data_IF_696316495801
#
_entry.id   IF_696316495801
#
_cell.length_a   1.000
_cell.length_b   1.000
_cell.length_c   1.000
_cell.angle_alpha   90.00
_cell.angle_beta   90.00
_cell.angle_gamma   90.00
#
_symmetry.space_group_name_H-M   'P 1'
#
loop_
_entity.id
_entity.type
_entity.pdbx_description
1 polymer ?
#
# COMPACT_ATOMS: atom_id res chain seq x y z
N UNK A 1 17.27 17.49 -18.61
CA UNK A 1 17.77 16.21 -19.23
C UNK A 1 16.90 15.01 -18.67
N UNK A 2 16.69 13.74 -19.51
CA UNK A 2 15.61 12.68 -19.05
C UNK A 2 16.34 12.12 -18.43
N UNK A 3 15.69 11.93 -16.95
CA UNK A 3 16.43 10.35 -16.37
C UNK A 3 16.38 9.59 -16.70
N UNK A 4 17.24 8.74 -16.48
CA UNK A 4 17.35 7.03 -17.21
C UNK A 4 17.74 6.25 -15.56
N UNK A 5 17.10 4.86 -15.36
CA UNK A 5 17.23 4.16 -14.22
C UNK A 5 18.62 4.09 -13.76
N UNK A 6 19.58 4.06 -14.62
CA UNK A 6 21.33 4.05 -14.28
C UNK A 6 21.72 5.27 -13.27
N UNK A 7 20.77 6.13 -13.38
CA UNK A 7 21.36 7.87 -13.09
C UNK A 7 20.06 8.08 -11.48
N UNK A 8 19.71 7.12 -11.35
CA UNK A 8 18.79 7.09 -10.11
C UNK A 8 19.10 6.83 -8.84
N UNK A 9 19.56 7.27 -7.67
CA UNK A 9 20.91 7.23 -6.80
C UNK A 9 19.85 7.34 -5.62
N UNK A 10 18.58 7.92 -5.62
CA UNK A 10 17.75 8.20 -4.20
C UNK A 10 16.41 8.38 -4.74
N UNK A 11 15.25 8.11 -3.55
CA UNK A 11 14.02 7.64 -3.86
C UNK A 11 13.46 8.71 -4.92
N UNK A 12 14.08 10.10 -4.59
CA UNK A 12 13.71 11.11 -5.91
C UNK A 12 13.85 11.23 -6.68
N UNK A 13 15.25 10.73 -7.30
CA UNK A 13 15.57 10.44 -8.51
C UNK A 13 14.80 9.58 -9.22
N UNK A 14 14.23 8.64 -8.68
CA UNK A 14 12.79 7.65 -9.19
C UNK A 14 11.35 8.04 -9.29
N UNK A 15 11.07 9.03 -7.95
CA UNK A 15 10.02 10.07 -8.39
C UNK A 15 10.00 10.66 -9.69
N UNK A 16 10.95 11.36 -9.83
CA UNK A 16 11.13 12.30 -11.42
C UNK A 16 11.50 11.35 -12.39
N UNK A 17 12.01 10.23 -12.19
CA UNK A 17 12.56 9.39 -13.47
C UNK A 17 10.00 8.66 -13.78
N UNK A 18 9.63 7.90 -12.93
CA UNK A 18 8.48 7.75 -12.47
C UNK A 18 7.61 9.12 -13.09
N UNK A 19 7.40 10.37 -12.80
CA UNK A 19 7.10 11.44 -13.24
C UNK A 19 7.19 11.94 -14.79
N UNK A 20 8.00 11.22 -15.70
CA UNK A 20 8.53 10.77 -16.89
C UNK A 20 7.67 9.99 -17.74
N UNK A 21 7.40 8.51 -17.18
CA UNK A 21 7.28 8.24 -17.84
C UNK A 21 5.52 7.53 -17.27
N UNK A 22 5.20 7.99 -16.80
CA UNK A 22 3.68 7.64 -16.50
C UNK A 22 2.70 9.23 -16.74
N UNK A 23 1.41 8.62 -17.40
CA UNK A 23 0.88 9.30 -17.59
C UNK A 23 0.36 10.36 -16.38
N UNK A 24 0.06 11.50 -16.80
CA UNK A 24 -0.14 12.98 -16.14
C UNK A 24 -1.42 12.33 -14.78
N UNK A 25 -2.60 11.49 -15.05
CA UNK A 25 -3.42 11.38 -14.56
C UNK A 25 -2.73 9.96 -13.72
N UNK A 26 -2.45 9.31 -13.39
CA UNK A 26 -1.85 8.67 -13.26
C UNK A 26 -0.70 8.27 -12.40
N UNK A 27 0.24 9.38 -12.78
CA UNK A 27 1.60 10.12 -11.63
C UNK A 27 0.87 10.77 -10.69
N UNK A 28 0.03 11.35 -10.71
CA UNK A 28 -0.61 12.21 -10.16
C UNK A 28 -1.40 11.44 -8.57
N UNK A 29 -2.45 10.43 -9.10
CA UNK A 29 -2.99 9.72 -7.96
C UNK A 29 -1.92 8.85 -7.32
N UNK A 30 -0.93 8.14 -7.87
CA UNK A 30 0.05 7.80 -6.81
C UNK A 30 0.82 8.57 -5.97
N UNK A 31 1.38 9.71 -6.75
CA UNK A 31 1.90 10.88 -6.34
C UNK A 31 1.45 11.78 -5.17
N UNK A 32 -0.02 12.44 -5.29
CA UNK A 32 -1.00 12.99 -4.79
C UNK A 32 -1.10 12.62 -3.29
N UNK A 33 -1.57 13.62 -2.49
CA UNK A 33 -2.06 13.15 -1.15
C UNK A 33 -3.26 13.94 -0.82
N UNK A 34 -4.01 13.97 0.56
CA UNK A 34 -5.39 14.81 0.67
C UNK A 34 -5.58 16.37 0.78
N UNK A 35 -6.28 16.96 1.01
CA UNK A 35 -6.71 18.07 0.39
C UNK A 35 -4.95 19.25 0.20
N UNK A 36 -4.81 19.99 1.50
CA UNK A 36 -3.89 20.66 0.78
C UNK A 36 -2.31 19.91 0.77
N UNK A 37 -2.50 18.99 1.22
CA UNK A 37 -1.07 17.98 0.79
C UNK A 37 -0.09 18.70 2.20
N UNK A 38 -0.48 18.89 3.24
CA UNK A 38 0.52 19.06 4.37
C UNK A 38 0.91 17.79 5.05
N UNK A 39 0.27 17.16 5.38
CA UNK A 39 0.08 15.77 6.18
C UNK A 39 1.70 14.89 5.16
N UNK A 40 1.54 14.77 4.13
CA UNK A 40 2.34 14.65 3.61
C UNK A 40 3.91 15.08 3.33
N UNK A 41 3.83 16.42 2.74
CA UNK A 41 4.87 17.04 2.92
C UNK A 41 5.76 16.64 4.91
N UNK A 42 5.10 16.95 6.01
CA UNK A 42 4.85 16.61 7.28
C UNK A 42 6.27 15.34 7.44
N UNK A 43 5.41 14.16 6.51
CA UNK A 43 5.93 13.02 6.91
C UNK A 43 7.24 12.64 6.58
N UNK A 44 7.68 13.62 5.49
CA UNK A 44 9.10 13.67 5.15
C UNK A 44 9.74 14.52 5.59
N UNK A 45 9.17 15.54 6.36
CA UNK A 45 9.92 16.76 7.05
C UNK A 45 10.09 16.71 8.67
N UNK A 46 9.22 15.62 9.16
CA UNK A 46 9.48 14.82 10.41
C UNK A 46 11.17 14.39 10.84
N UNK A 47 11.67 13.68 9.69
CA UNK A 47 12.91 13.35 10.06
C UNK A 47 13.88 14.11 9.92
N UNK A 48 14.06 15.16 9.16
CA UNK A 48 14.72 16.64 8.75
C UNK A 48 14.95 17.13 10.71
N UNK A 49 14.27 17.12 11.51
CA UNK A 49 14.23 17.53 12.65
C UNK A 49 15.09 16.37 13.71
N UNK A 50 15.50 15.33 13.20
CA UNK A 50 16.42 14.01 14.24
C UNK A 50 17.51 14.10 13.18
N UNK A 51 18.38 14.51 14.41
CA UNK A 51 19.72 14.30 14.59
C UNK A 51 20.48 13.26 14.53
N UNK A 52 21.51 12.69 13.83
CA UNK A 52 22.10 11.62 13.84
C UNK A 52 23.99 11.64 14.98
N UNK A 53 24.11 11.26 15.80
CA UNK A 53 25.14 11.69 16.71
C UNK A 53 26.15 10.16 16.45
N UNK A 54 26.73 10.07 15.83
CA UNK A 54 27.62 9.55 15.23
C UNK A 54 29.08 8.66 16.59
N UNK A 55 28.89 6.90 16.38
CA UNK A 55 30.09 6.92 17.26
C UNK A 55 31.11 6.50 16.78
N UNK A 56 32.52 6.66 17.00
CA UNK A 56 33.78 6.56 15.81
C UNK A 56 34.76 5.70 17.34
N UNK A 57 35.35 5.06 15.73
CA UNK A 57 36.48 3.64 16.57
C UNK A 57 35.41 2.18 16.82
N UNK A 58 34.37 2.53 16.32
CA UNK A 58 33.26 1.10 16.69
C UNK A 58 33.96 -0.05 14.78
N UNK A 59 34.61 -1.50 15.48
CA UNK A 59 34.76 -1.87 14.29
C UNK A 59 33.56 -2.16 13.59
N UNK A 60 33.71 -2.08 12.14
CA UNK A 60 32.41 -2.13 11.18
C UNK A 60 32.70 -3.45 10.29
N UNK A 61 33.54 -4.57 10.44
CA UNK A 61 34.19 -5.58 9.89
C UNK A 61 32.71 -6.38 9.32
N UNK A 62 31.75 -6.41 10.58
CA UNK A 62 30.52 -7.57 10.50
C UNK A 62 29.54 -6.45 10.61
N UNK A 63 28.55 -6.27 9.53
CA UNK A 63 27.32 -5.35 10.37
C UNK A 63 25.80 -6.60 10.02
N UNK A 64 25.65 -6.65 10.98
CA UNK A 64 24.19 -7.18 10.96
C UNK A 64 23.13 -6.20 11.32
N UNK A 65 22.36 -6.38 10.68
CA UNK A 65 20.78 -5.50 10.06
C UNK A 65 19.95 -6.31 10.28
N UNK A 66 19.57 -7.87 10.95
CA UNK A 66 18.92 -8.30 10.86
C UNK A 66 17.96 -8.13 12.16
N UNK A 67 16.72 -7.92 12.04
CA UNK A 67 15.80 -7.94 13.13
C UNK A 67 14.36 -9.17 12.89
N UNK A 68 13.43 -9.38 14.11
CA UNK A 68 12.78 -10.10 13.98
C UNK A 68 11.66 -9.33 14.54
N UNK A 69 10.64 -9.58 13.20
CA UNK A 69 9.82 -8.82 13.16
C UNK A 69 8.01 -9.69 12.99
N UNK A 70 6.97 -9.87 13.98
CA UNK A 70 6.01 -10.49 13.58
C UNK A 70 6.32 -12.34 13.56
N UNK A 71 7.58 -12.51 14.37
CA UNK A 71 8.12 -13.99 14.73
C UNK A 71 8.65 -14.28 13.34
N UNK A 72 9.10 -13.33 12.12
CA UNK A 72 10.14 -13.77 11.45
C UNK A 72 11.13 -12.78 11.33
N UNK A 73 12.52 -13.47 11.38
CA UNK A 73 13.36 -12.54 11.04
C UNK A 73 13.43 -12.31 9.21
N UNK A 74 14.06 -10.94 9.57
CA UNK A 74 14.44 -10.40 8.70
C UNK A 74 15.89 -9.95 7.98
N UNK A 75 16.33 -9.49 7.17
CA UNK A 75 17.68 -9.21 7.32
C UNK A 75 18.05 -7.53 7.18
N UNK A 76 17.25 -7.06 6.74
CA UNK A 76 17.03 -5.72 7.00
C UNK A 76 15.61 -4.94 7.84
N UNK A 77 15.79 -3.83 8.42
CA UNK A 77 15.20 -3.19 9.28
C UNK A 77 13.57 -2.18 8.86
N UNK A 78 13.55 -2.91 7.22
CA UNK A 78 12.65 -2.60 6.11
C UNK A 78 11.76 -3.16 5.60
N UNK A 79 10.51 -2.94 5.64
CA UNK A 79 9.56 -3.86 4.90
C UNK A 79 8.73 -3.22 3.69
N UNK A 80 8.60 -3.85 2.01
CA UNK A 80 7.80 -2.93 1.42
C UNK A 80 6.39 -3.07 1.66
N UNK A 81 5.82 -1.68 1.80
CA UNK A 81 4.24 -1.36 2.54
C UNK A 81 3.22 -1.99 1.06
N UNK A 82 2.13 -2.47 1.46
CA UNK A 82 1.22 -2.63 1.14
C UNK A 82 0.65 -1.52 0.04
N UNK A 83 0.90 -1.78 -1.10
CA UNK A 83 0.42 -0.55 -2.44
C UNK A 83 -0.65 -1.27 -3.32
N UNK A 84 -2.05 -0.42 -3.35
CA UNK A 84 -2.77 -1.11 -4.14
C UNK A 84 -2.55 -0.81 -5.59
N UNK A 85 -3.19 -1.54 -6.95
CA UNK A 85 -3.31 -1.22 -7.93
C UNK A 85 -1.56 -1.28 -8.57
N UNK A 86 -0.38 -2.10 -8.43
CA UNK A 86 0.58 -1.69 -8.81
C UNK A 86 1.28 -1.66 -10.29
N UNK A 87 0.19 -2.97 -10.74
CA UNK A 87 0.21 -3.17 -12.10
C UNK A 87 -0.39 -2.08 -13.23
N UNK A 88 -1.06 -1.01 -12.33
CA UNK A 88 -1.59 0.35 -13.38
C UNK A 88 -0.35 1.21 -13.13
N UNK A 89 0.77 0.92 -12.62
CA UNK A 89 1.78 1.89 -12.75
C UNK A 89 3.00 0.98 -13.63
N UNK A 90 3.33 0.11 -13.14
CA UNK A 90 4.46 -0.86 -13.73
C UNK A 90 3.78 -2.44 -14.53
N UNK A 91 4.32 -2.64 -15.66
CA UNK A 91 3.40 -3.85 -15.72
C UNK A 91 3.82 -5.49 -14.95
N UNK A 92 5.01 -5.26 -14.52
CA UNK A 92 5.32 -6.37 -13.39
C UNK A 92 4.83 -6.56 -11.87
N UNK A 93 4.27 -5.00 -11.83
CA UNK A 93 3.61 -4.59 -10.66
C UNK A 93 4.24 -5.18 -9.02
N UNK A 94 3.18 -6.05 -8.13
CA UNK A 94 3.61 -6.79 -6.99
C UNK A 94 4.45 -8.06 -7.35
N UNK A 95 4.86 -8.44 -8.77
CA UNK A 95 5.85 -9.50 -8.94
C UNK A 95 7.17 -8.58 -8.78
N UNK A 96 7.79 -7.79 -9.60
CA UNK A 96 8.80 -7.28 -9.37
C UNK A 96 9.31 -6.89 -8.03
N UNK A 97 7.98 -6.05 -7.05
CA UNK A 97 8.12 -5.75 -5.39
C UNK A 97 8.45 -7.11 -4.40
N UNK A 98 7.73 -8.46 -4.84
CA UNK A 98 7.89 -9.50 -4.21
C UNK A 98 9.25 -10.13 -4.77
N UNK A 99 9.62 -10.36 -5.77
CA UNK A 99 11.14 -10.49 -6.28
C UNK A 99 12.16 -9.43 -5.70
N UNK A 100 11.87 -8.20 -5.03
CA UNK A 100 12.43 -7.71 -4.21
C UNK A 100 12.87 -7.82 -3.20
N UNK A 101 11.78 -8.17 -2.40
CA UNK A 101 11.50 -8.57 -0.84
C UNK A 101 12.13 -9.65 -0.93
N UNK A 102 12.34 -10.40 -1.67
CA UNK A 102 12.72 -11.76 -1.52
C UNK A 102 13.88 -11.76 -1.71
N UNK A 103 14.44 -11.25 -2.66
CA UNK A 103 16.34 -10.84 -2.85
C UNK A 103 16.89 -10.08 -1.51
N UNK A 104 15.97 -9.08 -0.35
CA UNK A 104 16.40 -8.45 0.62
C UNK A 104 15.97 -9.39 1.89
N UNK A 105 14.97 -10.84 1.75
CA UNK A 105 14.74 -11.41 2.56
C UNK A 105 13.90 -10.48 3.78
N UNK A 106 12.94 -9.65 3.05
CA UNK A 106 11.86 -8.59 3.78
C UNK A 106 11.17 -8.75 3.80
N UNK A 107 9.85 -8.50 4.55
CA UNK A 107 8.20 -8.38 4.37
C UNK A 107 7.65 -8.13 3.09
N UNK A 108 7.06 -8.40 2.37
CA UNK A 108 6.15 -7.97 1.58
C UNK A 108 4.77 -8.21 1.83
N UNK A 109 4.40 -6.44 1.91
CA UNK A 109 3.04 -6.74 2.26
C UNK A 109 1.87 -6.40 0.80
N UNK A 110 1.18 -7.31 0.97
CA UNK A 110 0.28 -7.46 -0.37
C UNK A 110 -1.09 -6.38 0.07
N UNK A 111 -1.72 -5.95 -0.75
CA UNK A 111 -2.58 -5.35 -0.55
C UNK A 111 -3.94 -5.75 -1.14
N UNK A 112 -5.13 -6.12 -0.37
CA UNK A 112 -6.81 -6.47 -1.12
C UNK A 112 -7.03 -5.87 -2.02
N UNK A 113 -6.39 -4.86 -2.85
CA UNK A 113 -6.69 -4.00 -4.10
C UNK A 113 -5.66 -4.39 -4.74
N UNK A 114 -4.69 -5.75 -4.53
CA UNK A 114 -3.14 -5.98 -5.52
C UNK A 114 -3.80 -6.59 -7.01
N UNK A 115 -2.89 -6.24 -7.57
CA UNK A 115 -3.27 -6.73 -9.05
C UNK A 115 -2.70 -8.36 -9.69
N UNK A 116 -2.37 -8.86 -8.67
CA UNK A 116 -1.68 -10.14 -8.55
C UNK A 116 -2.21 -11.14 -7.39
N UNK A 117 -2.82 -12.32 -7.77
CA UNK A 117 -3.57 -13.08 -6.67
C UNK A 117 -2.52 -13.27 -5.33
N UNK A 118 -3.51 -14.02 -4.56
CA UNK A 118 -3.12 -13.93 -3.19
C UNK A 118 -2.04 -15.75 -4.00
N UNK A 119 -2.82 -16.61 -4.52
CA UNK A 119 -2.67 -17.51 -4.93
C UNK A 119 -0.91 -17.43 -5.64
N UNK A 120 -1.41 -16.49 -6.47
CA UNK A 120 0.23 -16.19 -7.24
C UNK A 120 1.30 -16.36 -6.47
N UNK A 121 1.33 -14.87 -5.20
CA UNK A 121 1.63 -14.29 -4.68
C UNK A 121 2.35 -15.39 -3.37
N UNK A 122 1.50 -16.32 -3.18
CA UNK A 122 2.04 -17.44 -2.27
C UNK A 122 2.14 -18.76 -2.80
N UNK A 123 2.52 -18.82 -4.21
CA UNK A 123 3.05 -20.08 -4.88
C UNK A 123 4.35 -19.29 -5.23
N UNK A 124 4.84 -18.03 -5.17
CA UNK A 124 5.58 -17.22 -6.38
C UNK A 124 7.07 -17.01 -5.24
N UNK A 125 6.35 -16.75 -4.11
CA UNK A 125 7.27 -16.05 -2.99
C UNK A 125 7.68 -16.70 -1.85
N UNK A 126 8.67 -17.38 -1.11
CA UNK A 126 9.35 -17.52 0.11
C UNK A 126 9.53 -16.92 1.36
N UNK A 127 9.81 -15.64 0.72
CA UNK A 127 10.50 -14.05 1.80
C UNK A 127 8.73 -14.23 2.74
N UNK A 128 8.82 -13.61 3.83
CA UNK A 128 8.15 -13.37 4.95
C UNK A 128 6.58 -12.15 3.90
N UNK A 129 5.17 -12.85 4.02
CA UNK A 129 4.36 -12.29 3.54
C UNK A 129 3.63 -11.76 4.42
N UNK A 130 2.93 -10.59 4.33
CA UNK A 130 1.68 -10.03 5.36
C UNK A 130 0.98 -9.62 4.79
N UNK A 131 -0.22 -10.04 4.41
CA UNK A 131 -1.79 -9.56 3.92
C UNK A 131 -2.50 -7.94 4.23
N UNK A 132 -2.45 -7.42 3.42
CA UNK A 132 -3.16 -5.73 4.44
C UNK A 132 -5.04 -6.01 3.88
N UNK A 133 -5.94 -6.15 4.25
CA UNK A 133 -7.27 -6.21 4.25
C UNK A 133 -7.77 -4.98 4.72
N UNK A 134 -8.49 -4.62 3.60
CA UNK A 134 -9.55 -3.21 3.41
C UNK A 134 -10.95 -3.83 4.07
N UNK A 135 -11.28 -3.97 5.23
CA UNK A 135 -12.78 -4.63 5.61
C UNK A 135 -13.79 -4.43 4.88
N UNK A 136 -14.30 -5.43 4.36
CA UNK A 136 -16.00 -4.75 3.19
C UNK A 136 -17.01 -5.48 4.28
N UNK A 137 -18.21 -4.77 3.75
CA UNK A 137 -19.54 -5.30 4.16
C UNK A 137 -19.82 -6.65 3.93
N UNK A 138 -19.32 -7.32 2.42
CA UNK A 138 -19.33 -8.27 2.73
C UNK A 138 -18.46 -9.51 2.96
N UNK A 139 -19.09 -10.26 4.37
CA UNK A 139 -18.59 -10.88 4.68
C UNK A 139 -17.88 -11.66 4.44
N UNK A 140 -18.55 -12.53 3.21
CA UNK A 140 -17.73 -13.88 2.63
C UNK A 140 -16.58 -13.68 2.14
N UNK A 141 -16.59 -11.92 1.12
CA UNK A 141 -15.61 -11.73 0.54
C UNK A 141 -14.33 -11.51 1.90
N UNK A 142 -14.73 -11.03 2.83
CA UNK A 142 -13.44 -11.52 3.91
C UNK A 142 -13.15 -12.47 4.26
N UNK A 143 -14.00 -12.96 4.62
CA UNK A 143 -13.32 -14.62 4.91
C UNK A 143 -12.65 -15.38 3.83
N UNK A 144 -13.25 -15.49 2.65
CA UNK A 144 -12.16 -16.08 1.96
C UNK A 144 -11.34 -15.40 1.15
N UNK A 145 -10.96 -14.11 1.47
CA UNK A 145 -9.35 -13.58 1.01
C UNK A 145 -8.43 -14.49 2.25
N UNK A 146 -9.25 -14.32 3.45
CA UNK A 146 -8.43 -14.81 5.16
C UNK A 146 -7.95 -16.45 4.64
N UNK A 147 -9.00 -16.95 4.78
CA UNK A 147 -9.11 -18.27 3.95
C UNK A 147 -7.58 -18.80 3.03
N UNK A 148 -8.12 -18.17 1.57
CA UNK A 148 -6.39 -17.98 1.10
C UNK A 148 -5.14 -17.87 1.17
N UNK A 149 -5.26 -16.50 2.48
CA UNK A 149 -3.95 -16.37 2.92
C UNK A 149 -3.57 -17.08 3.55
N UNK A 150 -4.48 -18.00 4.36
CA UNK A 150 -3.92 -19.45 5.39
C UNK A 150 -3.59 -20.33 4.10
N UNK A 151 -4.39 -20.67 3.42
CA UNK A 151 -3.59 -21.75 2.63
C UNK A 151 -2.95 -21.72 1.89
N UNK A 152 -2.53 -20.20 1.58
CA UNK A 152 -0.71 -19.72 0.72
C UNK A 152 -0.26 -19.61 1.48
N UNK A 153 0.04 -19.39 2.92
CA UNK A 153 0.64 -19.23 4.18
C UNK A 153 1.82 -18.03 4.13
N UNK A 154 0.66 -17.23 4.50
CA UNK A 154 0.71 -15.64 4.65
C UNK A 154 0.85 -15.89 6.31
N UNK A 155 2.28 -15.17 6.37
CA UNK A 155 2.66 -14.67 8.05
C UNK A 155 2.08 -13.66 8.98
N UNK A 156 1.40 -13.04 8.54
CA UNK A 156 0.66 -11.75 9.14
C UNK A 156 -0.95 -11.31 8.53
N UNK A 157 -1.41 -10.94 9.00
CA UNK A 157 -2.89 -10.12 8.43
C UNK A 157 -2.33 -8.66 8.75
N UNK A 158 -2.13 -7.75 8.13
CA UNK A 158 -2.49 -6.33 8.16
C UNK A 158 -3.95 -5.73 8.39
N UNK A 159 -5.02 -5.29 9.31
CA UNK A 159 -6.26 -4.25 8.99
C UNK A 159 -6.41 -2.83 9.08
N UNK A 160 -6.49 -2.78 7.83
CA UNK A 160 -6.42 -0.81 7.51
C UNK A 160 -7.73 -0.45 8.38
N UNK A 161 -7.79 0.44 9.09
CA UNK A 161 -8.29 1.48 9.86
C UNK A 161 -8.45 2.59 9.59
N UNK A 162 -7.92 2.99 9.12
CA UNK A 162 -7.86 4.83 8.65
C UNK A 162 -8.40 4.97 7.32
N UNK A 163 -9.44 3.83 6.44
CA UNK A 163 -9.65 4.49 5.44
C UNK A 163 -11.29 3.80 5.59
N UNK A 164 -12.02 4.22 6.52
CA UNK A 164 -13.67 3.77 6.34
C UNK A 164 -14.12 4.97 5.74
N UNK A 165 -13.53 5.83 5.29
CA UNK A 165 -14.16 6.81 4.32
C UNK A 165 -12.87 7.02 3.31
N UNK A 166 -13.25 7.40 2.00
CA UNK A 166 -11.91 7.86 1.21
C UNK A 166 -11.85 9.39 1.46
N UNK A 167 -9.94 9.69 1.44
CA UNK A 167 -9.77 11.08 1.50
C UNK A 167 -9.98 12.26 0.14
N UNK A 168 -9.96 13.29 0.55
CA UNK A 168 -10.45 14.21 -0.56
C UNK A 168 -9.13 14.28 -1.06
N UNK A 169 -8.84 13.82 -2.25
CA UNK A 169 -7.76 14.26 -3.33
C UNK A 169 -7.71 14.69 -4.30
N UNK A 170 -7.50 15.79 -4.27
CA UNK A 170 -7.95 17.06 -5.57
C UNK A 170 -7.19 17.44 -6.67
N UNK A 171 -5.84 16.22 -6.53
CA UNK A 171 -4.95 15.95 -7.51
C UNK A 171 -5.91 14.97 -8.54
N UNK A 172 -6.37 14.43 -7.99
CA UNK A 172 -7.27 13.14 -8.97
C UNK A 172 -8.31 13.76 -9.22
N UNK A 173 -9.25 14.77 -8.42
CA UNK A 173 -10.46 15.12 -9.71
C UNK A 173 -9.97 16.47 -10.48
N UNK A 174 -8.97 16.96 -10.45
CA UNK A 174 -7.74 18.08 -11.19
C UNK A 174 -7.22 17.84 -12.27
N UNK A 175 -6.85 15.89 -12.37
CA UNK A 175 -6.25 15.77 -13.44
C UNK A 175 -7.17 14.48 -14.33
N UNK A 176 -8.23 14.14 -13.61
CA UNK A 176 -9.57 13.33 -14.02
C UNK A 176 -9.09 12.31 -13.76
N UNK A 177 -8.42 11.81 -13.14
CA UNK A 177 -8.40 10.22 -12.39
C UNK A 177 -9.82 10.09 -11.40
N UNK A 178 -11.04 10.55 -12.15
CA UNK A 178 -12.47 10.33 -11.18
C UNK A 178 -12.99 8.99 -11.81
N UNK A 179 -14.09 8.68 -11.21
CA UNK A 179 -15.17 7.68 -11.32
C UNK A 179 -16.27 8.53 -12.06
N UNK A 180 -16.46 8.07 -12.95
CA UNK A 180 -16.34 7.41 -14.01
C UNK A 180 -14.72 8.24 -14.73
N UNK A 181 -14.08 7.85 -15.33
CA UNK A 181 -12.53 8.64 -16.01
C UNK A 181 -13.00 9.53 -16.31
N UNK A 182 -12.60 10.88 -16.38
CA UNK A 182 -13.25 11.96 -16.92
C UNK A 182 -11.67 12.02 -18.01
N UNK A 183 -11.97 11.55 -19.33
CA UNK A 183 -11.23 11.79 -20.42
C UNK A 183 -11.05 13.19 -20.86
N UNK A 184 -10.02 13.89 -20.63
CA UNK A 184 -10.05 15.53 -21.14
C UNK A 184 -9.54 15.27 -22.02
N UNK A 185 -8.78 16.57 -22.92
CA UNK A 185 -7.68 16.90 -24.32
C UNK A 185 -6.85 16.77 -23.54
N UNK A 186 -6.15 17.05 -22.35
CA UNK A 186 -5.17 16.98 -21.88
C UNK A 186 -4.69 16.13 -21.15
N UNK A 187 -5.74 14.63 -20.19
CA UNK A 187 -5.60 13.51 -20.23
C UNK A 187 -4.90 12.98 -21.18
N UNK A 188 -5.86 12.78 -22.44
CA UNK A 188 -5.62 12.14 -23.54
C UNK A 188 -4.10 12.05 -24.47
N UNK A 189 -3.60 13.37 -24.33
CA UNK A 189 -2.70 13.80 -24.70
C UNK A 189 -1.63 13.84 -23.72
N UNK A 190 -1.56 13.56 -22.46
CA UNK A 190 -0.63 12.76 -21.61
C UNK A 190 -0.26 11.10 -21.66
N UNK A 191 -1.29 11.09 -22.38
CA UNK A 191 -1.37 9.67 -22.74
C UNK A 191 -1.10 8.74 -23.93
N UNK A 192 -1.08 10.08 -24.71
CA UNK A 192 -0.08 9.69 -26.30
C UNK A 192 1.42 9.94 -25.59
N UNK A 193 1.68 11.05 -24.97
CA UNK A 193 3.22 11.63 -24.47
C UNK A 193 3.96 10.16 -23.62
N UNK A 194 3.03 9.48 -23.34
CA UNK A 194 3.56 8.25 -22.33
C UNK A 194 3.95 7.21 -23.26
N UNK A 195 4.23 7.07 -24.27
CA UNK A 195 4.60 5.42 -25.63
C UNK A 195 4.23 4.27 -24.91
N UNK A 196 5.54 4.40 -23.93
CA UNK A 196 6.40 3.04 -23.01
C UNK A 196 5.23 2.34 -22.05
N UNK A 197 4.42 3.46 -21.34
CA UNK A 197 3.35 2.83 -20.71
C UNK A 197 2.09 2.27 -21.19
N UNK A 198 1.91 3.35 -22.36
CA UNK A 198 0.89 2.93 -23.07
C UNK A 198 0.90 1.87 -23.70
N UNK A 199 1.74 1.42 -24.28
CA UNK A 199 2.35 0.18 -24.88
C UNK A 199 2.30 -0.93 -24.60
N UNK A 200 2.92 -1.14 -23.07
CA UNK A 200 2.67 -2.21 -21.54
C UNK A 200 1.38 -2.06 -21.53
N UNK A 201 0.51 -1.52 -21.08
CA UNK A 201 -1.13 -1.73 -20.63
C UNK A 201 -1.74 -1.96 -21.94
N UNK A 202 -1.61 -2.03 -23.05
CA UNK A 202 -2.41 -2.22 -24.23
C UNK A 202 -1.61 -3.22 -24.28
N UNK A 203 -0.55 -3.80 -24.49
CA UNK A 203 -0.14 -4.80 -25.32
C UNK A 203 0.35 -6.28 -24.00
N UNK A 204 0.05 -6.15 -23.10
CA UNK A 204 0.41 -7.33 -21.95
C UNK A 204 -1.25 -7.57 -21.63
N UNK A 205 -1.09 -8.68 -20.57
CA UNK A 205 -1.83 -9.02 -19.75
C UNK A 205 -2.71 -8.38 -19.12
N UNK A 206 -4.35 -7.50 -19.18
CA UNK A 206 -4.85 -7.09 -18.47
C UNK A 206 -5.17 -6.87 -17.49
N UNK A 207 -4.54 -6.02 -16.08
CA UNK A 207 -4.89 -6.06 -14.86
C UNK A 207 -6.20 -6.30 -14.12
N UNK A 208 -6.43 -6.89 -13.37
CA UNK A 208 -7.85 -6.65 -12.61
C UNK A 208 -7.25 -7.00 -11.32
N UNK A 209 -8.70 -7.06 -10.51
CA UNK A 209 -8.62 -6.92 -8.45
C UNK A 209 -8.65 -8.77 -8.57
N UNK A 210 -7.97 -9.64 -8.86
CA UNK A 210 -8.34 -10.76 -8.66
C UNK A 210 -8.82 -11.19 -7.14
N UNK A 211 -8.49 -10.60 -6.04
CA UNK A 211 -9.35 -11.10 -4.59
C UNK A 211 -10.59 -10.23 -5.13
N UNK A 212 -11.24 -9.53 -5.68
CA UNK A 212 -12.50 -8.70 -6.04
C UNK A 212 -13.52 -9.55 -6.62
N UNK A 213 -12.49 -10.32 -7.89
CA UNK A 213 -13.12 -10.60 -9.11
C UNK A 213 -14.09 -11.77 -8.48
N UNK A 214 -13.87 -12.62 -7.70
CA UNK A 214 -15.19 -13.71 -7.35
C UNK A 214 -16.17 -13.22 -6.67
N UNK A 215 -16.44 -12.56 -6.16
CA UNK A 215 -17.72 -11.31 -5.41
C UNK A 215 -18.44 -10.15 -5.91
N UNK A 216 -17.82 -9.60 -7.72
CA UNK A 216 -18.17 -8.85 -8.14
C UNK A 216 -19.17 -9.32 -9.59
N UNK A 217 -20.12 -8.84 -10.07
CA UNK A 217 -20.96 -8.71 -11.03
C UNK A 217 -20.38 -8.49 -12.49
N UNK A 218 -19.80 -9.47 -13.38
CA UNK A 218 -19.35 -9.25 -14.59
C UNK A 218 -19.82 -7.64 -15.14
N UNK A 219 -20.46 -7.32 -14.77
CA UNK A 219 -20.80 -5.46 -15.26
C UNK A 219 -20.07 -4.71 -14.57
N UNK A 220 -19.79 -4.67 -13.49
CA UNK A 220 -19.24 -3.92 -12.03
C UNK A 220 -17.92 -4.04 -12.03
N UNK A 221 -17.29 -5.15 -12.56
CA UNK A 221 -15.62 -5.79 -12.61
C UNK A 221 -14.63 -4.54 -13.25
N UNK A 222 -15.67 -3.72 -14.51
CA UNK A 222 -14.48 -3.04 -15.68
C UNK A 222 -15.05 -1.27 -15.09
N UNK A 223 -15.70 -1.24 -14.03
CA UNK A 223 -16.71 0.70 -14.23
C UNK A 223 -16.42 1.02 -13.01
N UNK A 224 -16.21 0.02 -11.92
CA UNK A 224 -15.72 0.77 -10.52
C UNK A 224 -14.50 1.37 -10.30
N UNK A 225 -14.91 2.77 -9.91
CA UNK A 225 -13.89 3.60 -9.67
C UNK A 225 -13.32 2.83 -8.12
N UNK A 226 -11.98 3.71 -7.86
CA UNK A 226 -11.49 3.68 -6.50
C UNK A 226 -12.55 4.15 -5.35
N UNK A 227 -13.22 5.54 -5.83
CA UNK A 227 -14.04 6.22 -5.07
C UNK A 227 -15.34 5.29 -4.83
N UNK A 228 -16.26 5.34 -5.81
CA UNK A 228 -16.50 3.93 -5.91
C UNK A 228 -16.57 2.90 -4.73
N UNK A 229 -15.48 2.33 -4.89
CA UNK A 229 -14.81 1.30 -3.86
C UNK A 229 -14.75 1.36 -2.69
N UNK A 230 -14.11 2.67 -2.41
CA UNK A 230 -14.43 2.84 -1.04
C UNK A 230 -15.82 3.25 -0.21
N UNK A 231 -16.40 3.80 -0.91
CA UNK A 231 -17.67 4.00 -0.80
C UNK A 231 -19.07 3.35 -0.70
N UNK A 232 -19.21 2.17 -1.80
CA UNK A 232 -19.62 1.11 -1.55
C UNK A 232 -19.43 -0.15 -1.23
N UNK A 233 -18.37 -0.68 -1.07
CA UNK A 233 -17.62 -1.99 -0.49
C UNK A 233 -16.97 -1.68 0.75
N UNK A 234 -16.85 -0.71 0.95
CA UNK A 234 -15.90 -0.84 2.63
C UNK A 234 -16.86 -0.59 3.48
N UNK A 235 -16.39 -2.01 4.63
CA UNK A 235 -17.51 -1.43 6.02
C UNK A 235 -17.25 0.04 6.56
N UNK A 236 -18.41 0.68 6.51
CA UNK A 236 -18.03 2.21 7.22
C UNK A 236 -18.36 1.79 8.56
N UNK A 237 -19.21 0.80 9.08
CA UNK A 237 -19.25 0.82 10.45
C UNK A 237 -18.86 -0.67 11.19
N UNK A 238 -17.07 -0.26 10.89
CA UNK A 238 -16.03 -1.04 11.22
C UNK A 238 -15.77 0.23 12.57
N UNK A 239 -15.63 -1.46 13.69
CA UNK A 239 -15.27 -0.88 14.90
C UNK A 239 -15.03 -2.08 15.70
N UNK A 240 -14.21 -1.33 16.77
CA UNK A 240 -12.99 -2.73 17.62
C UNK A 240 -13.90 -4.28 17.58
N UNK A 241 -14.95 -4.26 17.86
CA UNK A 241 -15.69 -5.78 17.92
C UNK A 241 -15.57 -6.90 16.46
N UNK A 242 -15.78 -5.43 15.38
CA UNK A 242 -15.83 -6.47 13.94
C UNK A 242 -14.08 -6.47 13.78
N UNK A 243 -13.36 -6.17 14.61
CA UNK A 243 -11.70 -6.38 14.46
C UNK A 243 -11.31 -7.73 15.26
N UNK A 244 -11.86 -7.74 16.57
CA UNK A 244 -12.18 -8.90 17.35
C UNK A 244 -13.02 -10.45 16.70
N UNK A 245 -13.81 -10.00 16.14
CA UNK A 245 -15.07 -11.22 15.35
C UNK A 245 -13.87 -11.68 13.85
N UNK A 246 -12.72 -11.03 13.17
CA UNK A 246 -12.11 -11.12 12.12
C UNK A 246 -10.97 -11.99 12.57
N UNK A 247 -10.50 -11.37 13.73
CA UNK A 247 -9.14 -11.99 14.27
C UNK A 247 -9.64 -13.84 14.93
N UNK A 248 -10.87 -14.01 15.15
CA UNK A 248 -11.24 -15.67 15.06
C UNK A 248 -10.71 -15.86 14.82
N UNK A 249 -10.76 -15.71 12.96
CA UNK A 249 -10.11 -16.33 11.41
C UNK A 249 -9.16 -16.54 11.39
N UNK A 250 -8.42 -15.35 12.32
CA UNK A 250 -6.76 -15.50 11.81
C UNK A 250 -6.39 -15.67 13.15
N UNK A 251 -5.42 -17.22 13.04
CA UNK A 251 -4.60 -17.95 14.02
C UNK A 251 -3.10 -16.91 14.10
N UNK A 252 -2.82 -16.70 12.88
CA UNK A 252 -1.23 -16.16 12.94
C UNK A 252 -1.35 -14.26 13.65
N UNK A 253 -0.11 -13.62 13.18
CA UNK A 253 0.05 -12.51 13.73
C UNK A 253 -0.51 -11.70 13.47
N UNK A 254 -1.73 -10.45 14.18
CA UNK A 254 -2.39 -9.48 13.34
C UNK A 254 -1.55 -8.01 13.81
N UNK A 255 -2.13 -7.30 12.55
CA UNK A 255 -1.24 -6.00 12.90
C UNK A 255 -2.21 -4.53 12.41
N UNK A 256 -2.48 -3.55 13.72
CA UNK A 256 -3.76 -3.21 13.50
C UNK A 256 -2.92 -1.71 12.19
N UNK A 257 -3.26 -1.01 11.09
CA UNK A 257 -2.60 -0.04 10.73
C UNK A 257 -3.54 1.05 10.00
N UNK A 258 -2.93 2.21 11.03
CA UNK A 258 -3.28 3.54 10.45
C UNK A 258 -3.49 3.81 11.85
N UNK A 259 -3.32 3.34 13.27
CA UNK A 259 -3.42 3.44 14.58
C UNK A 259 -2.20 5.23 14.67
N UNK A 260 -3.16 5.79 15.29
CA UNK A 260 -2.03 7.37 15.48
C UNK A 260 -2.45 8.00 16.72
N UNK A 261 -3.28 7.40 17.87
CA UNK A 261 -3.55 7.46 19.16
C UNK A 261 -3.54 6.77 19.93
N UNK A 262 -2.64 7.12 21.25
CA UNK A 262 -2.18 6.55 22.24
C UNK A 262 -3.38 5.41 22.69
N UNK A 263 -4.51 6.06 22.55
CA UNK A 263 -5.71 5.31 23.78
C UNK A 263 -5.63 3.94 22.60
N UNK A 264 -6.00 4.42 20.79
CA UNK A 264 -6.35 3.14 20.08
C UNK A 264 -5.23 1.87 20.07
N UNK A 265 -3.44 2.72 20.62
CA UNK A 265 -2.76 1.57 20.73
C UNK A 265 -2.56 0.87 21.89
N UNK A 266 -3.24 1.10 22.95
CA UNK A 266 -3.92 0.83 24.32
C UNK A 266 -4.91 -0.60 24.02
N UNK A 267 -6.04 0.28 22.98
CA UNK A 267 -6.99 -0.96 22.53
C UNK A 267 -6.53 -2.22 21.57
N UNK A 268 -5.44 -1.61 21.01
CA UNK A 268 -5.11 -2.89 20.36
C UNK A 268 -4.62 -3.64 20.61
N UNK A 269 -3.76 -2.97 22.22
CA UNK A 269 -2.95 -4.25 22.67
C UNK A 269 -4.24 -5.35 23.70
N UNK A 270 -5.03 -4.76 24.06
CA UNK A 270 -6.23 -4.93 24.39
C UNK A 270 -6.96 -6.24 23.90
N UNK A 271 -7.19 -6.06 22.74
CA UNK A 271 -7.72 -7.13 21.19
C UNK A 271 -7.17 -7.85 21.48
N UNK A 272 -5.60 -7.91 21.65
CA UNK A 272 -4.27 -9.04 21.22
C UNK A 272 -4.25 -9.06 20.31
N UNK A 273 -4.06 -7.24 19.44
CA UNK A 273 -3.10 -7.12 18.26
C UNK A 273 -1.93 -7.88 18.50
N UNK A 274 -0.85 -7.97 17.90
CA UNK A 274 0.53 -8.44 17.84
C UNK A 274 1.62 -7.38 17.60
N UNK A 275 0.75 -6.48 16.80
CA UNK A 275 1.59 -5.42 16.30
C UNK A 275 0.61 -3.83 16.31
N UNK A 276 0.81 -2.97 16.08
CA UNK A 276 0.18 -2.03 15.51
C UNK A 276 1.31 -0.81 14.21
N UNK A 277 1.02 -0.62 13.18
CA UNK A 277 1.55 0.19 12.27
C UNK A 277 1.03 1.78 12.23
N UNK A 278 1.84 2.41 12.88
CA UNK A 278 2.20 3.85 12.82
C UNK A 278 1.28 4.45 11.40
N UNK A 279 0.40 4.47 10.97
CA UNK A 279 0.29 5.49 9.74
C UNK A 279 -1.12 6.45 9.83
N UNK A 280 -0.87 7.87 8.96
CA UNK A 280 -1.35 8.13 8.04
C UNK A 280 -2.04 8.07 6.91
N UNK A 281 -1.72 6.90 6.27
CA UNK A 281 -1.86 6.35 5.47
C UNK A 281 -1.15 6.94 4.27
N UNK A 282 0.06 7.71 4.92
CA UNK A 282 0.45 8.75 3.53
C UNK A 282 0.00 10.19 3.65
N UNK A 283 -0.56 10.70 4.16
CA UNK A 283 -1.27 11.75 4.22
C UNK A 283 -2.37 11.28 3.10
N UNK A 284 -2.73 10.42 2.46
CA UNK A 284 -3.75 10.63 1.37
C UNK A 284 -5.50 10.75 2.04
N UNK A 285 -5.20 10.30 3.53
CA UNK A 285 -7.12 10.42 4.56
C UNK A 285 -7.36 11.67 4.96
N UNK A 286 -6.90 11.75 5.88
CA UNK A 286 -6.81 13.22 6.51
C UNK A 286 -5.38 13.89 6.80
N UNK A 287 -6.10 15.76 5.82
CA UNK A 287 -4.64 16.38 6.05
C UNK A 287 -4.48 16.92 7.09
N UNK A 288 -3.50 17.73 7.66
CA UNK A 288 -3.34 17.73 8.89
C UNK A 288 -3.09 17.07 10.08
N UNK A 289 -2.78 16.08 10.24
CA UNK A 289 -2.74 14.81 10.80
C UNK A 289 -1.11 14.63 11.03
N UNK A 290 -0.87 14.46 12.17
CA UNK A 290 0.38 14.32 12.32
C UNK A 290 1.75 13.14 11.94
N UNK A 291 2.63 13.23 11.96
CA UNK A 291 3.37 12.13 11.01
C UNK A 291 3.82 11.10 11.80
N UNK A 292 3.75 9.91 11.16
CA UNK A 292 3.82 8.84 12.17
C UNK A 292 4.95 8.85 12.79
N UNK A 293 6.21 10.02 12.39
CA UNK A 293 7.69 9.60 12.92
C UNK A 293 7.64 10.43 14.01
N UNK A 294 6.82 11.53 14.03
CA UNK A 294 6.62 12.49 15.44
C UNK A 294 5.38 12.18 16.28
N UNK A 295 4.76 10.52 15.73
CA UNK A 295 3.75 10.00 16.90
C UNK A 295 4.42 8.80 17.54
N UNK A 296 5.66 8.42 17.38
CA UNK A 296 6.21 7.30 17.57
C UNK A 296 6.86 7.60 19.40
N UNK A 297 7.02 8.64 19.98
CA UNK A 297 7.93 8.86 20.89
C UNK A 297 6.70 8.70 22.23
#
# INVERSE_FOLDING_TARGET
MFKKLKNCHNTNDFRLLAKQNLPSPIFHYIDGAADDEKTYVQNTQAFDRCDLVPSVLNSVSNIDTSVEILGKKIDIPIFLSPTALQRLFHHDGERAVGEAAQDFNTYFGISSLATVSIEEVGKKFTCPKMFQLYVHKDKALNEDMLQKCIEHDFDALAITVDTIVGGNRERDLRTGFTSPPKLTLSSLWSFAMSPKWTMNYLGREKFSLPQLDSHLNEGTKIAMSIGDYFTKMLDQELNWKKIEEIKKHWSKPLCLKGIMSVEDAKRAVEIGASAIMLSNHGGRQLDGSRSPFDQLP
#
